data_IF_447441042885
#
_entry.id   IF_447441042885
#
_cell.length_a   1.000
_cell.length_b   1.000
_cell.length_c   1.000
_cell.angle_alpha   90.00
_cell.angle_beta   90.00
_cell.angle_gamma   90.00
#
_symmetry.space_group_name_H-M   'P 1'
#
loop_
_entity.id
_entity.type
_entity.pdbx_description
1 polymer ?
#
# COMPACT_ATOMS: atom_id res chain seq x y z
N UNK A 1 18.34 24.10 -36.47
CA UNK A 1 17.61 23.81 -36.28
C UNK A 1 17.52 22.59 -35.35
N UNK A 2 17.47 22.84 -34.23
CA UNK A 2 17.88 22.01 -33.00
C UNK A 2 15.90 20.99 -33.21
N UNK A 3 16.19 20.20 -33.09
CA UNK A 3 14.86 19.35 -32.52
C UNK A 3 14.98 19.03 -30.95
N UNK A 4 14.00 20.10 -30.75
CA UNK A 4 13.90 20.08 -29.14
C UNK A 4 12.75 19.72 -28.22
N UNK A 5 12.09 18.58 -29.44
CA UNK A 5 10.48 18.14 -28.85
C UNK A 5 10.67 17.04 -28.58
N UNK A 6 12.04 16.28 -27.95
CA UNK A 6 11.47 14.70 -27.47
C UNK A 6 11.90 14.80 -25.76
N UNK A 7 12.72 15.85 -25.38
CA UNK A 7 13.18 15.24 -23.57
C UNK A 7 12.56 15.76 -22.82
N UNK A 8 11.41 16.80 -23.13
CA UNK A 8 10.68 17.90 -22.18
C UNK A 8 10.34 16.74 -20.67
N UNK A 9 10.04 15.67 -21.03
CA UNK A 9 9.25 14.88 -19.74
C UNK A 9 10.21 13.98 -18.97
N UNK A 10 11.25 14.04 -19.00
CA UNK A 10 12.09 12.90 -17.93
C UNK A 10 13.13 13.66 -16.97
N UNK A 11 12.86 13.33 -16.10
CA UNK A 11 13.79 13.73 -14.79
C UNK A 11 14.92 12.93 -14.25
N UNK A 12 16.48 13.40 -14.38
CA UNK A 12 17.29 12.17 -14.45
C UNK A 12 17.92 12.66 -13.72
N UNK A 13 17.85 13.62 -12.59
CA UNK A 13 18.79 14.20 -11.57
C UNK A 13 17.99 14.48 -10.58
N UNK A 14 18.99 13.96 -9.01
CA UNK A 14 18.29 14.54 -8.02
C UNK A 14 17.99 16.16 -7.97
N UNK A 15 18.83 17.32 -8.33
CA UNK A 15 18.95 18.75 -8.43
C UNK A 15 17.80 18.78 -9.56
N UNK A 16 17.40 18.66 -10.68
CA UNK A 16 16.27 18.47 -11.57
C UNK A 16 14.83 18.71 -10.64
N UNK A 17 14.73 17.44 -9.74
CA UNK A 17 14.10 16.83 -8.94
C UNK A 17 13.52 18.23 -8.05
N UNK A 18 14.81 18.12 -7.24
CA UNK A 18 14.22 19.13 -6.09
C UNK A 18 13.92 20.60 -6.64
N UNK A 19 14.26 21.06 -7.71
CA UNK A 19 14.08 22.06 -8.61
C UNK A 19 12.24 22.15 -8.77
N UNK A 20 12.17 21.07 -9.49
CA UNK A 20 10.72 21.02 -9.94
C UNK A 20 9.99 20.76 -9.24
N UNK A 21 9.98 20.18 -7.70
CA UNK A 21 9.45 20.63 -6.60
C UNK A 21 8.95 21.50 -6.18
N UNK A 22 10.07 22.04 -6.10
CA UNK A 22 9.85 23.82 -5.63
C UNK A 22 8.85 25.03 -6.65
N UNK A 23 8.88 24.49 -7.58
CA UNK A 23 8.05 24.67 -8.58
C UNK A 23 7.10 24.22 -8.95
N UNK A 24 6.77 23.06 -8.06
CA UNK A 24 5.75 22.27 -8.28
C UNK A 24 5.13 21.83 -9.75
N UNK A 25 6.30 21.60 -10.49
CA UNK A 25 6.03 21.14 -11.97
C UNK A 25 5.87 19.92 -12.27
N UNK A 26 5.43 18.82 -11.34
CA UNK A 26 6.19 17.40 -11.37
C UNK A 26 5.06 16.75 -12.47
N UNK A 27 3.62 17.21 -12.59
CA UNK A 27 2.54 16.43 -13.05
C UNK A 27 2.96 15.81 -14.53
N UNK A 28 2.28 14.70 -14.72
CA UNK A 28 2.57 13.64 -15.70
C UNK A 28 4.45 13.65 -16.17
N UNK A 29 5.58 14.16 -15.69
CA UNK A 29 6.65 13.83 -15.50
C UNK A 29 7.08 12.25 -15.57
N UNK A 30 8.00 11.84 -16.30
CA UNK A 30 8.91 10.59 -16.09
C UNK A 30 9.78 11.13 -15.13
N UNK A 31 10.15 10.31 -14.09
CA UNK A 31 11.36 10.45 -12.88
C UNK A 31 11.87 9.55 -13.03
N UNK A 32 13.00 9.07 -13.74
CA UNK A 32 13.55 7.78 -13.25
C UNK A 32 15.19 7.85 -13.19
N UNK A 33 16.07 6.56 -12.69
CA UNK A 33 17.19 6.13 -12.93
C UNK A 33 18.40 7.02 -12.13
N UNK A 34 17.98 7.44 -10.82
CA UNK A 34 18.86 7.89 -10.12
C UNK A 34 18.27 7.77 -8.18
N UNK A 35 18.98 8.06 -7.39
CA UNK A 35 19.16 7.92 -6.04
C UNK A 35 18.60 9.54 -5.56
N UNK A 36 17.73 9.65 -4.69
CA UNK A 36 17.35 11.13 -4.25
C UNK A 36 16.62 10.73 -2.26
N UNK A 37 17.63 9.83 -2.07
CA UNK A 37 16.74 9.30 -0.32
C UNK A 37 16.54 10.67 0.16
N UNK A 38 15.76 10.53 1.25
CA UNK A 38 15.29 11.96 2.10
C UNK A 38 15.55 13.22 1.20
N UNK A 39 14.31 13.14 0.24
CA UNK A 39 13.83 14.07 -0.51
C UNK A 39 12.54 14.42 0.08
N UNK A 40 12.52 15.75 -0.17
CA UNK A 40 11.10 16.42 0.50
C UNK A 40 10.33 15.98 -0.44
N UNK A 41 9.17 15.86 -0.74
CA UNK A 41 8.32 16.17 -1.44
C UNK A 41 6.51 16.14 -0.81
N UNK A 42 6.65 16.99 0.08
CA UNK A 42 5.55 16.77 1.23
C UNK A 42 4.35 18.15 0.11
N UNK A 43 3.43 17.77 0.49
CA UNK A 43 2.29 18.56 -0.74
C UNK A 43 2.24 18.09 -2.09
N UNK A 44 3.05 17.48 -2.45
CA UNK A 44 3.64 18.26 -4.09
C UNK A 44 2.17 17.28 -4.51
N UNK A 45 1.76 18.08 -5.88
CA UNK A 45 0.80 17.10 -6.64
C UNK A 45 1.96 16.42 -7.81
N UNK A 46 1.44 14.81 -8.05
CA UNK A 46 2.20 13.58 -8.32
C UNK A 46 1.44 12.74 -9.27
N UNK A 47 0.19 14.11 -9.91
CA UNK A 47 -0.82 13.86 -11.02
C UNK A 47 0.32 12.85 -12.09
N UNK A 48 -0.39 12.29 -13.10
CA UNK A 48 0.26 11.55 -14.00
C UNK A 48 1.92 10.84 -13.69
N UNK A 49 2.27 11.01 -12.60
CA UNK A 49 3.41 10.52 -12.54
C UNK A 49 4.30 9.57 -12.89
N UNK A 50 5.76 9.21 -13.67
CA UNK A 50 5.82 7.35 -13.18
C UNK A 50 6.95 7.49 -13.05
N UNK A 51 7.20 7.26 -11.72
CA UNK A 51 8.75 7.09 -10.59
C UNK A 51 9.11 5.90 -11.49
N UNK A 52 10.44 5.44 -11.77
CA UNK A 52 10.86 4.71 -12.49
C UNK A 52 12.64 4.01 -12.06
N UNK A 53 12.73 3.21 -11.14
CA UNK A 53 13.96 3.09 -10.91
C UNK A 53 14.46 3.83 -10.15
N UNK A 54 14.02 4.53 -8.87
CA UNK A 54 14.17 5.42 -7.80
C UNK A 54 14.69 5.10 -6.47
N UNK A 55 15.66 5.70 -5.88
CA UNK A 55 16.16 5.21 -4.62
C UNK A 55 15.09 6.65 -3.88
N UNK A 56 13.86 6.32 -3.21
CA UNK A 56 13.57 7.73 -2.44
C UNK A 56 13.32 7.20 -1.19
N UNK A 57 14.31 6.19 -0.55
CA UNK A 57 14.44 5.82 0.95
C UNK A 57 14.50 6.91 1.88
N UNK A 58 13.47 7.29 2.91
CA UNK A 58 13.63 7.98 3.75
C UNK A 58 12.86 9.41 3.78
N UNK A 59 12.23 9.41 2.30
CA UNK A 59 11.70 10.65 1.66
C UNK A 59 10.46 11.52 2.01
N UNK A 60 10.34 12.46 2.84
CA UNK A 60 8.71 12.74 3.03
C UNK A 60 8.15 13.20 1.67
N UNK A 61 7.20 12.38 1.62
CA UNK A 61 6.32 12.50 1.02
C UNK A 61 5.04 12.68 1.41
N UNK A 62 4.57 13.73 2.39
CA UNK A 62 3.07 13.19 3.56
C UNK A 62 2.59 14.15 2.61
N UNK A 63 1.35 13.77 2.94
CA UNK A 63 0.46 15.23 2.30
C UNK A 63 0.19 15.06 0.59
N UNK A 64 0.66 13.99 0.00
CA UNK A 64 1.32 14.09 -1.63
C UNK A 64 -0.28 13.68 -1.92
N UNK A 65 -0.59 14.16 -3.21
CA UNK A 65 -1.44 13.83 -4.06
C UNK A 65 -0.55 12.70 -5.44
N UNK A 66 -1.35 11.34 -5.60
CA UNK A 66 -1.05 10.68 -6.73
C UNK A 66 -1.92 10.24 -7.22
N UNK A 67 -2.85 11.35 -8.41
CA UNK A 67 -4.01 10.65 -9.29
C UNK A 67 -2.89 10.11 -11.04
N UNK A 68 -3.57 9.17 -10.85
CA UNK A 68 -3.03 8.07 -12.13
C UNK A 68 -1.99 7.52 -12.14
N UNK A 69 -0.65 7.64 -10.94
CA UNK A 69 0.29 7.13 -10.44
C UNK A 69 1.21 5.98 -11.21
N UNK A 70 1.96 5.91 -11.76
CA UNK A 70 2.76 4.88 -11.84
C UNK A 70 3.71 4.48 -11.59
N UNK A 71 4.56 3.82 -10.15
CA UNK A 71 5.87 3.31 -9.48
C UNK A 71 5.96 2.22 -9.96
N UNK A 72 7.42 2.33 -10.37
CA UNK A 72 7.89 0.87 -10.69
C UNK A 72 9.50 0.38 -10.72
N UNK A 73 9.73 -0.73 -10.25
CA UNK A 73 10.94 -0.89 -9.47
C UNK A 73 11.60 0.34 -8.34
N UNK A 74 11.22 0.76 -7.74
CA UNK A 74 11.47 2.11 -6.60
C UNK A 74 11.73 1.51 -5.51
N UNK A 75 12.56 1.76 -4.63
CA UNK A 75 12.98 1.69 -3.26
C UNK A 75 12.30 3.04 -2.30
N UNK A 76 11.51 3.18 -1.54
CA UNK A 76 10.75 3.55 -0.63
C UNK A 76 10.56 3.05 0.34
N UNK A 77 11.50 2.43 1.25
CA UNK A 77 11.68 1.94 2.11
C UNK A 77 12.05 3.28 3.14
N UNK A 78 11.06 3.13 4.33
CA UNK A 78 11.03 3.72 5.19
C UNK A 78 10.84 5.31 5.17
N UNK A 79 9.80 5.47 3.75
CA UNK A 79 9.66 7.04 3.96
C UNK A 79 8.42 6.93 4.17
N UNK A 80 7.96 8.58 4.34
CA UNK A 80 7.11 9.04 5.27
C UNK A 80 5.53 9.55 3.95
N UNK A 81 4.66 8.85 3.86
CA UNK A 81 3.22 9.19 3.16
C UNK A 81 2.19 9.72 3.67
N UNK A 82 2.11 9.76 4.96
CA UNK A 82 0.75 10.07 5.90
C UNK A 82 -0.02 11.27 5.37
N UNK A 83 -0.85 10.68 5.27
CA UNK A 83 -2.40 11.53 4.91
C UNK A 83 -2.45 11.74 3.62
N UNK A 84 -1.39 10.96 2.49
CA UNK A 84 -1.25 11.29 0.86
C UNK A 84 -2.45 10.74 0.41
N UNK A 85 -2.93 11.23 -0.45
CA UNK A 85 -3.69 10.83 -1.64
C UNK A 85 -3.41 9.76 -2.62
N UNK A 86 -3.80 8.55 -2.47
CA UNK A 86 -3.80 7.78 -3.95
C UNK A 86 -5.06 7.55 -4.36
N UNK A 87 -5.06 7.83 -6.33
CA UNK A 87 -6.20 7.90 -6.78
C UNK A 87 -5.45 7.03 -8.20
N UNK A 88 -6.26 5.54 -8.34
CA UNK A 88 -5.63 4.84 -9.36
C UNK A 88 -4.19 4.81 -9.66
N UNK A 89 -3.39 4.68 -8.58
CA UNK A 89 -1.89 4.42 -8.42
C UNK A 89 -1.86 3.08 -8.58
N UNK A 90 -0.44 2.92 -9.71
CA UNK A 90 -0.16 1.66 -9.62
C UNK A 90 1.59 1.24 -9.34
N UNK A 91 1.59 0.34 -8.19
CA UNK A 91 3.25 0.42 -8.35
C UNK A 91 3.27 -1.53 -8.13
N UNK A 92 4.48 -1.27 -8.82
CA UNK A 92 5.21 -3.00 -9.68
C UNK A 92 6.69 -2.79 -9.24
N UNK A 93 6.84 -3.76 -8.94
CA UNK A 93 8.52 -4.41 -8.64
C UNK A 93 8.90 -3.34 -7.47
N UNK A 94 8.22 -3.11 -6.61
CA UNK A 94 8.82 -2.30 -5.72
C UNK A 94 9.21 -2.38 -4.36
N UNK A 95 9.69 -1.69 -3.72
CA UNK A 95 9.89 -1.61 -1.94
C UNK A 95 9.65 -1.01 -0.94
N UNK A 96 8.37 -0.85 -0.70
CA UNK A 96 7.43 -0.40 0.69
C UNK A 96 7.68 -0.49 2.50
N UNK A 97 8.93 -1.55 2.09
CA UNK A 97 9.42 -1.89 3.76
C UNK A 97 9.42 -0.56 4.28
N UNK A 98 8.39 -1.08 5.74
CA UNK A 98 8.46 0.26 6.69
C UNK A 98 7.96 1.48 6.71
N UNK A 99 7.46 1.82 5.20
CA UNK A 99 6.66 3.20 4.86
C UNK A 99 5.30 3.32 5.54
N UNK A 100 5.53 4.48 5.92
CA UNK A 100 4.58 5.13 6.47
C UNK A 100 3.39 5.86 5.76
N UNK A 101 2.05 5.23 6.30
CA UNK A 101 1.02 5.50 5.85
C UNK A 101 -0.09 5.36 5.86
N UNK A 102 0.09 6.25 7.55
CA UNK A 102 -0.34 6.58 8.16
C UNK A 102 -1.83 8.02 7.92
N UNK A 103 -3.34 7.12 8.37
CA UNK A 103 -4.23 8.48 7.67
C UNK A 103 -4.54 8.45 6.21
N UNK A 104 -3.35 7.72 5.26
CA UNK A 104 -3.45 8.12 3.80
C UNK A 104 -5.07 7.48 3.16
N UNK A 105 -5.20 8.15 2.04
CA UNK A 105 -6.91 7.22 1.28
C UNK A 105 -5.93 6.66 0.31
N UNK A 106 -6.22 5.73 0.49
CA UNK A 106 -5.93 5.09 -0.94
C UNK A 106 -7.53 4.30 -2.35
N UNK A 107 -7.34 4.65 -3.17
CA UNK A 107 -8.92 4.53 -4.18
C UNK A 107 -8.37 4.06 -5.22
N UNK A 108 -8.84 2.92 -5.63
CA UNK A 108 -8.61 1.42 -6.97
C UNK A 108 -6.99 1.52 -7.31
N UNK A 109 -6.15 1.41 -6.33
CA UNK A 109 -4.93 1.25 -6.33
C UNK A 109 -4.73 -0.39 -6.85
N UNK A 110 -3.64 -0.28 -7.49
CA UNK A 110 -3.26 -1.82 -7.70
C UNK A 110 -1.85 -1.84 -7.40
N UNK A 111 -1.98 -2.11 -6.79
CA UNK A 111 -0.20 -2.52 -5.66
C UNK A 111 0.43 -4.38 -5.71
N UNK A 112 1.69 -4.60 -6.82
CA UNK A 112 1.80 -5.67 -7.09
C UNK A 112 2.61 -6.20 -7.58
N UNK A 113 3.42 -6.78 -8.19
CA UNK A 113 4.19 -7.43 -7.24
C UNK A 113 4.96 -6.36 -6.14
N UNK A 114 4.82 -6.05 -4.71
CA UNK A 114 5.28 -5.27 -4.04
C UNK A 114 5.86 -5.69 -2.52
N UNK A 115 6.96 -5.48 -1.93
CA UNK A 115 7.44 -5.89 -0.52
C UNK A 115 6.50 -4.48 0.22
N UNK A 116 5.81 -5.19 1.46
CA UNK A 116 5.27 -4.40 2.03
C UNK A 116 5.37 -4.17 3.78
N UNK A 117 6.70 -5.11 3.89
CA UNK A 117 6.68 -5.55 5.23
C UNK A 117 6.57 -4.37 6.38
N UNK A 118 5.85 -4.63 7.36
CA UNK A 118 5.86 -3.47 8.83
C UNK A 118 5.63 -1.71 7.79
N UNK A 119 5.26 -2.01 6.46
CA UNK A 119 3.89 -0.57 6.42
C UNK A 119 3.03 -0.48 7.51
N UNK A 120 2.80 0.90 7.70
CA UNK A 120 1.74 1.69 8.68
C UNK A 120 0.89 2.22 7.63
N UNK A 121 -0.54 1.32 7.84
CA UNK A 121 -1.84 1.86 7.41
C UNK A 121 -2.47 2.17 8.63
N UNK A 122 -1.96 2.59 9.46
CA UNK A 122 -2.76 3.22 10.98
C UNK A 122 -3.70 4.09 10.05
N UNK A 123 -5.23 3.98 10.79
CA UNK A 123 -6.21 4.56 10.13
C UNK A 123 -6.48 5.13 9.11
N UNK A 124 -6.10 4.45 7.92
CA UNK A 124 -5.98 4.95 6.39
C UNK A 124 -7.20 4.39 6.16
N UNK A 125 -7.39 5.04 4.90
CA UNK A 125 -8.88 4.57 4.25
C UNK A 125 -8.35 3.64 2.93
N UNK A 126 -9.16 2.62 2.77
CA UNK A 126 -8.41 1.82 1.33
C UNK A 126 -10.26 1.28 0.70
N UNK A 127 -10.15 2.03 -0.25
CA UNK A 127 -11.47 1.44 -1.06
C UNK A 127 -10.71 0.78 -2.69
N UNK A 128 -11.31 -0.09 -2.85
CA UNK A 128 -11.15 -1.08 -4.09
C UNK A 128 -10.44 -0.92 -4.68
N UNK A 129 -9.21 -1.16 -3.74
CA UNK A 129 -7.86 -1.77 -3.94
C UNK A 129 -7.26 -3.42 -4.40
N UNK A 130 -6.02 -3.62 -4.84
CA UNK A 130 -6.00 -4.76 -5.18
C UNK A 130 -4.66 -5.20 -4.58
N UNK A 131 -4.19 -6.08 -4.11
CA UNK A 131 -3.02 -6.44 -3.38
C UNK A 131 -2.81 -7.28 -4.07
N UNK A 132 -1.56 -7.35 -5.12
CA UNK A 132 -1.39 -8.71 -5.70
C UNK A 132 0.29 -9.19 -5.80
N UNK A 133 -0.09 -10.46 -4.92
CA UNK A 133 1.62 -10.90 -5.08
C UNK A 133 2.23 -10.19 -3.62
N UNK A 134 1.97 -9.20 -2.88
CA UNK A 134 2.39 -8.72 -2.07
C UNK A 134 2.59 -9.37 -0.46
N UNK A 135 3.87 -9.13 0.03
CA UNK A 135 4.35 -9.15 0.84
C UNK A 135 4.23 -8.15 2.03
N UNK A 136 2.77 -8.17 3.02
CA UNK A 136 2.27 -7.40 4.25
C UNK A 136 3.12 -7.98 5.82
N UNK A 137 4.12 -8.85 5.34
CA UNK A 137 4.38 -9.01 7.01
C UNK A 137 4.00 -8.14 7.86
N UNK A 138 4.01 -8.55 9.23
CA UNK A 138 3.54 -7.39 10.53
C UNK A 138 3.48 -6.16 10.18
N UNK A 139 2.07 -5.78 8.94
CA UNK A 139 2.01 -4.40 8.40
C UNK A 139 0.84 -4.32 9.56
N UNK A 140 0.49 -2.63 10.03
CA UNK A 140 -0.52 -2.47 10.39
C UNK A 140 -1.58 -2.15 10.10
N UNK A 141 -2.73 -2.36 10.12
CA UNK A 141 -3.89 -1.72 9.73
C UNK A 141 -4.99 -1.67 10.73
N UNK A 142 -4.15 -1.23 11.95
CA UNK A 142 -5.05 -0.82 13.44
C UNK A 142 -6.12 0.78 13.04
N UNK A 143 -7.18 0.48 13.01
CA UNK A 143 -8.12 1.20 12.99
C UNK A 143 -8.41 2.21 11.68
N UNK A 144 -7.78 1.05 10.69
CA UNK A 144 -8.08 1.00 9.18
C UNK A 144 -9.72 1.27 9.04
N UNK A 145 -10.07 1.31 7.67
CA UNK A 145 -11.30 0.96 7.06
C UNK A 145 -10.57 0.49 5.72
N UNK A 146 -10.90 -0.63 5.25
CA UNK A 146 -10.95 -1.41 3.85
C UNK A 146 -12.50 -1.39 3.25
N UNK A 147 -12.52 -1.56 2.45
CA UNK A 147 -13.67 -1.50 1.31
C UNK A 147 -13.55 -1.91 0.24
N UNK A 148 -14.22 -3.28 -0.27
CA UNK A 148 -13.67 -3.54 -1.49
C UNK A 148 -12.45 -4.08 -2.39
N UNK A 149 -11.66 -4.48 -0.89
CA UNK A 149 -10.09 -4.93 -1.28
C UNK A 149 -10.12 -5.78 -1.43
N UNK A 150 -9.17 -6.27 -2.02
CA UNK A 150 -8.91 -7.64 -2.78
C UNK A 150 -6.94 -8.12 -2.10
N UNK A 151 -6.86 -9.11 -1.45
CA UNK A 151 -5.44 -9.64 -1.01
C UNK A 151 -5.45 -10.67 -2.11
N UNK A 152 -4.77 -11.07 -3.36
CA UNK A 152 -4.45 -11.86 -4.34
C UNK A 152 -3.05 -12.42 -4.15
N UNK A 153 -2.60 -13.55 -3.83
CA UNK A 153 -1.59 -14.21 -4.27
C UNK A 153 -1.22 -15.17 -5.90
N UNK A 154 -0.32 -15.83 -5.98
CA UNK A 154 -0.54 -16.11 -7.06
C UNK A 154 -1.09 -18.01 -7.04
N UNK A 155 -0.88 -18.52 -8.19
CA UNK A 155 -2.08 -19.41 -8.58
C UNK A 155 -1.60 -20.64 -7.18
N UNK A 156 -0.16 -20.82 -6.50
CA UNK A 156 -0.12 -21.42 -5.53
C UNK A 156 0.87 -21.51 -4.33
N UNK A 157 0.55 -19.81 -4.57
CA UNK A 157 1.27 -18.81 -3.23
C UNK A 157 0.35 -17.90 -2.53
N UNK A 158 0.34 -17.84 -0.99
CA UNK A 158 -0.77 -16.93 -0.46
C UNK A 158 -0.08 -15.98 -0.14
N UNK A 159 -0.93 -14.62 -0.24
CA UNK A 159 -0.70 -13.35 -0.16
C UNK A 159 -0.34 -13.42 1.63
N UNK A 160 0.97 -13.12 2.34
CA UNK A 160 1.78 -13.09 3.33
C UNK A 160 1.10 -11.58 4.37
N UNK A 161 -0.01 -12.21 5.47
CA UNK A 161 -0.40 -11.17 6.04
C UNK A 161 -0.66 -11.50 7.43
N UNK A 162 0.75 -12.98 7.75
CA UNK A 162 1.24 -12.99 9.33
C UNK A 162 1.43 -11.49 9.64
N UNK A 163 0.83 -11.81 11.48
CA UNK A 163 1.32 -10.89 12.19
C UNK A 163 0.86 -9.81 12.20
N UNK A 164 0.07 -9.27 11.10
CA UNK A 164 -0.70 -8.03 10.87
C UNK A 164 -1.77 -7.69 12.11
N UNK A 165 -1.34 -5.94 12.42
CA UNK A 165 -2.31 -5.57 13.41
C UNK A 165 -3.41 -4.87 12.58
N UNK A 166 -4.51 -5.68 13.15
CA UNK A 166 -6.74 -4.86 12.98
C UNK A 166 -6.98 -4.73 13.74
N UNK A 167 -6.37 -4.31 14.88
CA UNK A 167 -7.39 -3.83 15.93
C UNK A 167 -8.25 -2.37 15.91
N UNK A 168 -9.24 -2.90 16.05
CA UNK A 168 -10.46 -1.53 15.44
C UNK A 168 -10.50 -1.78 14.64
N UNK A 169 -10.37 -1.88 13.26
CA UNK A 169 -10.54 -2.15 12.03
C UNK A 169 -11.65 -2.78 11.13
N UNK A 170 -12.36 -1.69 10.20
CA UNK A 170 -13.58 -1.99 9.80
C UNK A 170 -13.36 -2.50 8.51
N UNK A 171 -13.73 -3.61 7.85
CA UNK A 171 -13.86 -4.12 6.67
C UNK A 171 -15.02 -4.31 6.40
N UNK A 172 -14.85 -3.62 4.87
CA UNK A 172 -16.60 -4.61 4.32
C UNK A 172 -16.23 -4.89 2.93
N UNK A 173 -16.63 -6.11 2.32
CA UNK A 173 -16.84 -6.94 1.53
C UNK A 173 -14.83 -6.89 1.05
N UNK A 174 -14.55 -7.18 2.06
CA UNK A 174 -13.02 -7.08 1.90
C UNK A 174 -12.49 -8.67 1.51
N UNK A 175 -12.01 -9.12 0.24
CA UNK A 175 -11.69 -10.74 -0.28
C UNK A 175 -9.58 -11.02 0.93
N UNK A 176 -10.31 -12.19 1.54
CA UNK A 176 -9.28 -12.28 2.16
C UNK A 176 -8.88 -14.36 1.72
N UNK A 177 -9.57 -14.48 0.40
CA UNK A 177 -9.89 -15.22 0.60
C UNK A 177 -7.99 -16.67 0.58
N UNK A 178 -7.55 -17.57 0.78
CA UNK A 178 -6.41 -18.25 1.08
C UNK A 178 -5.44 -17.75 1.34
N UNK A 179 -5.85 -16.40 1.95
CA UNK A 179 -4.54 -15.75 2.44
C UNK A 179 -4.43 -16.24 3.96
N UNK A 180 -2.52 -15.72 4.74
CA UNK A 180 -2.16 -16.05 5.37
C UNK A 180 -2.60 -15.12 6.49
N UNK A 181 -3.19 -15.03 7.26
CA UNK A 181 -3.54 -14.33 8.95
C UNK A 181 -3.12 -15.19 9.88
N UNK A 182 -1.88 -15.86 9.61
CA UNK A 182 -1.01 -16.72 10.91
C UNK A 182 -0.78 -15.37 12.16
N UNK A 183 -1.35 -15.70 13.79
CA UNK A 183 -1.37 -14.73 14.64
C UNK A 183 -1.25 -13.54 14.66
N UNK A 184 -2.44 -13.05 13.38
CA UNK A 184 -2.33 -11.27 13.42
C UNK A 184 -3.63 -11.15 14.52
N UNK A 185 -3.69 -9.70 14.78
CA UNK A 185 -4.54 -9.30 16.01
C UNK A 185 -5.36 -8.22 15.11
N UNK A 186 -7.08 -9.21 15.38
CA UNK A 186 -7.58 -8.47 15.24
C UNK A 186 -9.04 -8.00 16.39
N UNK A 187 -8.40 -7.42 17.03
CA UNK A 187 -8.98 -7.41 18.53
C UNK A 187 -10.27 -6.17 18.09
N UNK A 188 -11.62 -6.66 18.47
CA UNK A 188 -12.40 -5.07 18.05
C UNK A 188 -12.49 -4.98 16.95
N UNK A 189 -11.74 -5.81 15.70
CA UNK A 189 -12.20 -5.41 14.45
C UNK A 189 -13.95 -6.20 13.80
N UNK A 190 -13.89 -5.02 12.86
CA UNK A 190 -15.58 -5.62 12.58
C UNK A 190 -15.38 -5.99 10.59
N UNK A 191 -15.75 -7.14 10.51
CA UNK A 191 -15.59 -7.50 9.26
C UNK A 191 -17.16 -7.86 9.09
N UNK A 192 -17.19 -7.39 7.59
CA UNK A 192 -18.98 -7.39 7.33
C UNK A 192 -18.92 -7.93 5.62
N UNK A 193 -19.25 -9.01 5.63
CA UNK A 193 -19.42 -10.04 4.60
C UNK A 193 -18.19 -9.80 3.85
N UNK A 194 -17.06 -10.23 4.67
CA UNK A 194 -16.11 -10.73 3.64
C UNK A 194 -15.66 -12.04 3.59
N UNK A 195 -15.25 -12.54 2.48
CA UNK A 195 -14.53 -13.58 1.92
C UNK A 195 -13.09 -14.16 2.83
N UNK A 196 -13.87 -15.11 3.89
CA UNK A 196 -12.51 -15.73 4.82
C UNK A 196 -12.45 -17.34 4.22
N UNK A 197 -12.80 -17.11 3.27
CA UNK A 197 -12.57 -19.00 2.71
C UNK A 197 -11.09 -19.13 2.83
N UNK A 198 -10.53 -20.90 3.58
CA UNK A 198 -9.35 -21.13 3.59
C UNK A 198 -8.41 -20.23 3.96
N UNK A 199 -8.53 -19.36 4.84
CA UNK A 199 -7.68 -18.17 5.37
C UNK A 199 -7.03 -19.22 6.46
N UNK A 200 -5.95 -18.92 6.62
CA UNK A 200 -5.00 -19.13 7.92
C UNK A 200 -5.61 -17.97 9.11
N UNK A 201 -5.92 -18.38 10.15
CA UNK A 201 -6.32 -17.80 11.50
C UNK A 201 -5.68 -18.12 12.44
N UNK A 202 -4.66 -18.92 12.22
CA UNK A 202 -4.39 -20.28 13.34
C UNK A 202 -3.56 -19.24 14.62
N UNK A 203 -3.62 -19.14 15.88
CA UNK A 203 -3.45 -18.42 17.01
C UNK A 203 -3.47 -16.73 16.43
N UNK A 204 -4.45 -16.49 15.82
CA UNK A 204 -4.81 -15.20 15.98
C UNK A 204 -5.42 -14.62 16.96
N UNK A 205 -5.40 -13.53 17.35
CA UNK A 205 -6.28 -12.64 18.51
C UNK A 205 -7.42 -12.17 18.37
N UNK A 206 -8.62 -12.75 17.92
CA UNK A 206 -9.81 -12.15 17.65
C UNK A 206 -10.82 -11.88 18.83
N UNK A 207 -9.99 -11.78 19.91
CA UNK A 207 -10.61 -11.23 20.98
C UNK A 207 -11.84 -9.91 20.99
N UNK A 208 -13.24 -10.00 20.99
CA UNK A 208 -14.06 -8.97 20.61
C UNK A 208 -14.43 -8.70 18.93
N UNK A 209 -13.60 -9.52 18.15
CA UNK A 209 -13.82 -9.32 16.88
C UNK A 209 -15.09 -10.15 16.02
N UNK A 210 -15.71 -8.76 15.02
CA UNK A 210 -17.37 -9.60 15.06
C UNK A 210 -17.31 -9.80 13.50
N UNK A 211 -17.97 -10.80 13.16
CA UNK A 211 -17.80 -11.60 12.14
C UNK A 211 -19.84 -11.63 11.49
N UNK A 212 -19.62 -10.65 10.57
CA UNK A 212 -21.09 -9.82 10.34
C UNK A 212 -21.32 -10.89 8.51
N UNK A 213 -22.12 -12.04 8.29
CA UNK A 213 -22.23 -12.24 6.66
C UNK A 213 -21.03 -12.78 6.06
N UNK A 214 -19.99 -13.13 7.09
CA UNK A 214 -18.12 -13.66 6.25
C UNK A 214 -18.76 -15.15 6.16
N UNK A 215 -17.93 -15.51 4.97
CA UNK A 215 -17.63 -16.36 4.13
C UNK A 215 -16.37 -17.23 4.90
N UNK A 216 -16.59 -18.25 5.84
CA UNK A 216 -15.48 -19.29 6.27
C UNK A 216 -15.22 -20.30 6.47
N UNK A 217 -15.88 -20.63 4.93
CA UNK A 217 -15.56 -22.57 4.55
C UNK A 217 -13.90 -22.53 4.56
N UNK A 218 -13.39 -23.63 5.63
CA UNK A 218 -12.34 -23.93 5.29
C UNK A 218 -11.58 -22.90 6.30
N UNK A 219 -11.70 -22.01 6.59
CA UNK A 219 -11.39 -21.18 7.67
C UNK A 219 -10.35 -21.91 8.79
N UNK A 220 -8.94 -22.03 8.72
CA UNK A 220 -8.08 -22.72 9.94
C UNK A 220 -8.35 -21.64 11.66
N UNK A 221 -8.68 -21.83 12.05
CA UNK A 221 -8.85 -21.51 13.55
C UNK A 221 -7.78 -21.85 14.79
N UNK A 222 -7.25 -22.53 14.47
CA UNK A 222 -6.47 -23.54 15.39
C UNK A 222 -5.38 -22.33 16.17
N UNK A 223 -5.77 -23.05 17.85
CA UNK A 223 -5.31 -22.04 18.84
C UNK A 223 -5.38 -20.17 18.77
N UNK A 224 -6.57 -19.83 17.99
CA UNK A 224 -7.14 -18.79 18.01
C UNK A 224 -7.72 -18.54 19.35
N UNK A 225 -7.75 -17.24 19.62
CA UNK A 225 -8.25 -16.48 20.86
C UNK A 225 -9.52 -15.56 20.35
N UNK A 226 -11.06 -15.74 20.99
CA UNK A 226 -12.11 -14.85 20.66
C UNK A 226 -12.73 -14.31 22.05
#
# INVERSE_FOLDING_TARGET
>A
MSDTSADAGVVQSRVQLERLVAEDELQGRTIAGFAAPSVGLRSIDLDGVTLERLDLRESDADETRLERAELKMCDLRMSSWKGALWHRVKAKDCDLTEMDMTGATLMRCELGPVRMARVRFHRARLQGCEFKESELYSADFAAARLAKVRFEGYEHATVSLSRTDWTGATLVDVNFMRANLYGAVMRGAVLLRCDLRGVNLCTADLAGARFVGCETSGADFDGATF
#
